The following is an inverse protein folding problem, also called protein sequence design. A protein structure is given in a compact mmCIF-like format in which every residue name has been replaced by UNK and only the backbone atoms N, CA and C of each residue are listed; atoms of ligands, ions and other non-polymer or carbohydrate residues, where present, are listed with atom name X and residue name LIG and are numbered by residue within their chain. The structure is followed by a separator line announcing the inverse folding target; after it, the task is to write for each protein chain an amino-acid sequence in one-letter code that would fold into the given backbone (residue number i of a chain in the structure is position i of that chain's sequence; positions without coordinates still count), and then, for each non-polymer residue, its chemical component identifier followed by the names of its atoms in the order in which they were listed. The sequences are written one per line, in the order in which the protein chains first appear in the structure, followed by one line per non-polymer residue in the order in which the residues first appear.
data_IF_397833661160
#
_entry.id   IF_397833661160
#
_cell.length_a   1.000
_cell.length_b   1.000
_cell.length_c   1.000
_cell.angle_alpha   90.00
_cell.angle_beta   90.00
_cell.angle_gamma   90.00
#
_symmetry.space_group_name_H-M   'P 1'
#
loop_
_entity.id
_entity.type
_entity.pdbx_description
1 polymer ?
#
# COMPACT_ATOMS: atom_id res chain seq x y z
N UNK A 1 -61.34 -37.41 -20.91
CA UNK A 1 -60.51 -36.87 -20.24
C UNK A 1 -59.22 -36.45 -20.49
N UNK A 2 -58.95 -35.01 -20.24
CA UNK A 2 -57.84 -34.33 -21.32
C UNK A 2 -56.84 -34.27 -20.17
N UNK A 3 -55.91 -34.71 -20.96
CA UNK A 3 -54.31 -34.78 -20.08
C UNK A 3 -53.74 -33.37 -20.08
N UNK A 4 -53.01 -33.25 -18.99
CA UNK A 4 -52.67 -31.82 -18.10
C UNK A 4 -51.15 -32.48 -18.25
N UNK A 5 -50.64 -31.06 -19.00
CA UNK A 5 -49.21 -31.29 -19.43
C UNK A 5 -48.41 -30.05 -18.11
N UNK A 6 -47.78 -31.07 -17.15
CA UNK A 6 -47.00 -29.66 -15.99
C UNK A 6 -45.68 -29.48 -17.01
N UNK A 7 -45.70 -28.01 -17.17
CA UNK A 7 -44.59 -27.69 -17.98
C UNK A 7 -43.21 -27.28 -16.54
N UNK A 8 -42.26 -27.81 -16.30
CA UNK A 8 -41.36 -27.57 -15.75
C UNK A 8 -40.73 -27.12 -15.85
N UNK A 9 -40.53 -25.97 -15.51
CA UNK A 9 -39.78 -24.33 -15.56
C UNK A 9 -38.56 -24.46 -14.66
N UNK A 10 -37.32 -24.37 -15.61
CA UNK A 10 -35.86 -24.53 -14.90
C UNK A 10 -35.24 -23.15 -14.18
N UNK A 11 -35.52 -22.81 -13.44
CA UNK A 11 -34.77 -21.40 -12.77
C UNK A 11 -33.25 -22.06 -12.86
N UNK A 12 -32.50 -20.89 -13.70
CA UNK A 12 -31.13 -21.21 -14.16
C UNK A 12 -30.79 -20.04 -12.91
N UNK A 13 -30.60 -20.80 -11.86
CA UNK A 13 -30.01 -19.55 -10.33
C UNK A 13 -28.32 -19.46 -11.11
N UNK A 14 -28.14 -17.83 -11.69
CA UNK A 14 -27.33 -17.74 -12.04
C UNK A 14 -26.60 -17.33 -10.72
N UNK A 15 -25.43 -18.32 -10.43
CA UNK A 15 -24.72 -17.70 -8.94
C UNK A 15 -23.87 -16.28 -9.43
N UNK A 16 -24.45 -15.15 -9.16
CA UNK A 16 -23.41 -14.18 -9.24
C UNK A 16 -22.42 -14.59 -8.36
N UNK A 17 -21.07 -14.21 -8.76
CA UNK A 17 -19.66 -14.21 -8.03
C UNK A 17 -19.93 -13.16 -7.26
N UNK A 18 -19.34 -12.87 -5.60
CA UNK A 18 -19.47 -11.60 -5.09
C UNK A 18 -18.23 -11.30 -5.56
N UNK A 19 -18.27 -9.85 -5.97
CA UNK A 19 -17.23 -9.13 -6.54
C UNK A 19 -15.98 -9.10 -5.29
N UNK A 20 -14.71 -9.48 -6.01
CA UNK A 20 -13.46 -9.57 -5.07
C UNK A 20 -13.44 -8.26 -4.94
N UNK A 21 -13.35 -8.31 -3.01
CA UNK A 21 -12.77 -6.83 -2.68
C UNK A 21 -11.55 -6.46 -2.85
N UNK A 22 -10.87 -5.13 -3.31
CA UNK A 22 -10.00 -4.79 -3.89
C UNK A 22 -9.39 -4.85 -2.49
N UNK A 23 -7.71 -4.45 -2.95
CA UNK A 23 -6.46 -4.59 -2.43
C UNK A 23 -6.90 -3.31 -1.36
N UNK A 24 -7.22 -2.92 -0.04
CA UNK A 24 -7.57 -1.70 0.97
C UNK A 24 -6.33 -1.85 1.81
N UNK A 25 -5.21 -0.67 2.17
CA UNK A 25 -4.61 -0.22 3.36
C UNK A 25 -6.00 -0.14 4.15
N UNK A 26 -5.67 -1.00 5.26
CA UNK A 26 -6.43 -0.48 6.61
C UNK A 26 -5.80 0.46 7.35
N UNK A 27 -6.85 1.08 7.64
CA UNK A 27 -6.44 2.62 8.84
C UNK A 27 -6.42 1.60 10.07
N UNK A 28 -6.33 0.55 10.28
CA UNK A 28 -6.24 0.00 11.73
C UNK A 28 -4.37 0.36 12.25
N UNK A 29 -4.40 1.07 13.43
CA UNK A 29 -3.08 1.39 13.90
C UNK A 29 -3.04 0.36 15.25
N UNK A 30 -4.07 -0.79 15.25
CA UNK A 30 -3.88 -2.14 16.35
C UNK A 30 -4.19 -1.41 17.83
N UNK A 31 -3.53 -2.00 18.87
CA UNK A 31 -3.49 -1.24 19.52
C UNK A 31 -2.43 0.11 20.38
N UNK A 32 -2.98 1.51 19.62
CA UNK A 32 -2.34 2.71 19.76
C UNK A 32 -1.97 2.89 20.84
N UNK A 33 -1.10 4.46 20.98
CA UNK A 33 -0.70 5.03 22.14
C UNK A 33 -1.79 5.85 22.83
N UNK A 34 -2.89 5.49 24.06
CA UNK A 34 -3.79 6.42 24.41
C UNK A 34 -4.11 7.66 23.77
N UNK A 35 -4.94 8.04 22.82
CA UNK A 35 -5.25 9.22 22.34
C UNK A 35 -4.46 9.77 21.07
N UNK A 36 -3.76 8.87 20.66
CA UNK A 36 -2.82 8.58 19.32
C UNK A 36 -4.46 8.60 18.27
N UNK A 37 -3.74 9.43 16.85
CA UNK A 37 -4.72 9.68 15.57
C UNK A 37 -4.66 8.87 14.41
N UNK A 38 -5.52 7.93 14.65
CA UNK A 38 -5.60 6.71 13.53
C UNK A 38 -6.25 7.31 12.17
N UNK A 39 -5.61 7.88 11.21
CA UNK A 39 -6.14 8.52 9.92
C UNK A 39 -7.09 7.76 8.64
N UNK A 40 -7.88 8.38 8.49
CA UNK A 40 -8.56 7.78 7.52
C UNK A 40 -9.07 8.45 6.40
N UNK A 41 -9.48 8.29 5.32
CA UNK A 41 -10.31 8.97 4.23
C UNK A 41 -9.58 9.27 3.28
N UNK A 42 -9.95 9.78 2.35
CA UNK A 42 -9.64 9.95 0.92
C UNK A 42 -8.61 10.02 0.15
N UNK A 43 -7.66 10.01 0.94
CA UNK A 43 -5.99 9.64 -0.02
C UNK A 43 -5.92 8.30 0.58
N UNK A 44 -6.42 7.62 1.68
CA UNK A 44 -6.19 6.45 1.51
C UNK A 44 -6.91 5.23 0.30
N UNK A 45 -7.41 6.11 -0.49
CA UNK A 45 -7.84 5.24 -1.56
C UNK A 45 -7.38 5.22 -2.82
N UNK A 46 -5.92 5.48 -2.96
CA UNK A 46 -4.94 5.55 -4.09
C UNK A 46 -4.89 4.35 -4.49
N UNK A 47 -4.34 4.13 -5.47
CA UNK A 47 -4.39 2.67 -6.07
C UNK A 47 -2.94 2.28 -6.40
N UNK A 48 -1.86 3.48 -6.61
CA UNK A 48 -0.62 3.66 -6.31
C UNK A 48 0.09 4.73 -6.02
N UNK A 49 1.19 4.64 -5.40
CA UNK A 49 2.41 5.47 -4.86
C UNK A 49 3.76 4.86 -5.67
N UNK A 50 4.58 6.34 -5.78
CA UNK A 50 5.92 6.68 -5.99
C UNK A 50 6.14 7.49 -4.94
N UNK A 51 7.28 6.63 -4.25
CA UNK A 51 8.21 7.92 -3.04
C UNK A 51 8.91 7.70 -2.77
N UNK A 52 9.62 8.84 -3.02
CA UNK A 52 11.20 9.10 -2.12
C UNK A 52 11.34 9.37 -0.64
N UNK A 53 11.32 8.85 0.35
CA UNK A 53 11.85 8.79 1.46
C UNK A 53 13.11 9.48 1.82
N UNK A 54 13.22 10.37 2.23
CA UNK A 54 14.72 11.08 2.38
C UNK A 54 14.40 11.05 4.31
N UNK A 55 15.62 10.17 4.96
CA UNK A 55 15.37 10.47 6.50
C UNK A 55 16.87 10.11 7.16
N UNK A 56 17.91 11.68 7.34
CA UNK A 56 18.90 11.62 7.81
C UNK A 56 19.74 11.31 6.26
N UNK A 57 20.72 10.23 6.42
CA UNK A 57 21.77 9.73 5.04
C UNK A 57 20.87 8.56 4.24
N UNK A 58 19.95 8.27 5.21
CA UNK A 58 19.15 6.79 4.56
C UNK A 58 18.20 7.61 3.18
N UNK A 59 18.30 6.87 2.28
CA UNK A 59 17.48 6.98 1.45
C UNK A 59 16.53 5.87 0.62
N UNK A 60 15.34 6.06 0.46
CA UNK A 60 14.64 4.68 0.15
C UNK A 60 13.45 5.47 -0.91
N UNK A 61 13.27 4.33 -1.81
CA UNK A 61 12.21 4.24 -2.92
C UNK A 61 11.58 3.47 -3.26
N UNK A 62 9.78 3.28 -2.89
CA UNK A 62 8.85 2.43 -2.75
C UNK A 62 7.96 2.85 -3.95
N UNK A 63 7.58 1.80 -5.03
CA UNK A 63 6.78 2.02 -5.98
C UNK A 63 5.54 0.84 -5.04
N UNK A 64 4.33 1.58 -4.75
CA UNK A 64 3.46 0.47 -4.08
C UNK A 64 2.40 0.63 -5.55
N UNK A 65 1.80 -0.33 -5.76
CA UNK A 65 0.49 -1.15 -6.65
C UNK A 65 -0.78 -1.72 -5.47
N UNK A 66 -1.72 -0.87 -5.05
CA UNK A 66 -2.81 -1.87 -4.55
C UNK A 66 -3.68 -2.17 -5.89
N UNK A 67 -3.40 -3.30 -6.52
CA UNK A 67 -4.23 -4.01 -7.26
C UNK A 67 -5.80 -4.43 -7.15
N UNK A 68 -6.24 -5.02 -8.43
CA UNK A 68 -7.64 -5.78 -8.06
C UNK A 68 -6.98 -7.19 -8.17
N UNK A 69 -8.34 -7.77 -7.43
CA UNK A 69 -8.16 -8.63 -6.65
C UNK A 69 -7.38 -9.13 -5.56
N UNK A 70 -7.30 -8.17 -4.76
CA UNK A 70 -6.40 -7.97 -3.96
C UNK A 70 -4.65 -8.35 -3.58
N UNK A 71 -4.69 -8.25 -4.78
CA UNK A 71 -3.01 -7.78 -5.15
C UNK A 71 -2.29 -6.73 -4.51
N UNK A 72 -0.83 -6.91 -3.96
CA UNK A 72 -0.10 -6.10 -3.36
C UNK A 72 1.36 -6.10 -3.97
N UNK A 73 1.83 -5.26 -5.06
CA UNK A 73 2.65 -5.32 -5.74
C UNK A 73 3.97 -3.87 -5.22
N UNK A 74 5.01 -4.50 -4.18
CA UNK A 74 5.67 -3.34 -4.08
C UNK A 74 6.99 -3.49 -4.51
N UNK A 75 7.55 -2.47 -5.00
CA UNK A 75 8.88 -2.17 -5.29
C UNK A 75 9.86 -1.17 -4.37
N UNK A 76 10.95 -1.96 -4.18
CA UNK A 76 12.35 -0.91 -2.97
C UNK A 76 13.17 -0.92 -3.93
N UNK A 77 13.69 0.53 -3.87
CA UNK A 77 15.16 0.26 -3.81
C UNK A 77 15.39 1.55 -2.19
N UNK A 78 16.47 0.89 -1.73
CA UNK A 78 16.89 1.68 -0.39
C UNK A 78 18.61 1.48 -0.74
N UNK A 79 18.90 2.86 0.00
CA UNK A 79 20.13 3.11 0.26
C UNK A 79 20.64 3.81 1.66
N UNK A 80 21.29 2.87 2.48
CA UNK A 80 21.56 3.43 3.77
C UNK A 80 23.12 3.36 3.91
N UNK A 81 23.65 3.56 5.12
CA UNK A 81 25.50 3.86 5.17
C UNK A 81 25.69 2.26 5.25
N UNK A 82 24.90 1.58 5.56
CA UNK A 82 25.36 -0.18 6.20
C UNK A 82 25.27 -1.02 4.49
N UNK A 83 23.75 -0.82 4.21
CA UNK A 83 23.52 -1.84 2.99
C UNK A 83 22.95 -0.76 2.00
N UNK A 84 22.39 -0.92 0.81
CA UNK A 84 21.70 -0.53 -0.63
C UNK A 84 21.61 -1.54 -1.31
N UNK A 85 20.13 -1.77 -2.00
CA UNK A 85 19.84 -2.78 -2.45
C UNK A 85 18.18 -2.45 -3.21
N UNK A 86 17.94 -3.34 -3.80
CA UNK A 86 16.49 -3.77 -4.27
C UNK A 86 15.76 -4.79 -4.09
N UNK A 87 14.55 -4.58 -4.18
CA UNK A 87 13.44 -6.21 -3.90
C UNK A 87 12.63 -5.41 -4.49
N UNK A 88 11.73 -6.81 -5.44
CA UNK A 88 10.11 -6.79 -5.43
C UNK A 88 9.19 -7.39 -4.58
N UNK A 89 8.47 -6.84 -4.33
CA UNK A 89 7.34 -8.25 -3.58
C UNK A 89 6.09 -7.95 -4.07
N UNK A 90 5.56 -9.37 -4.08
CA UNK A 90 3.94 -9.24 -4.23
C UNK A 90 3.16 -9.98 -3.59
N UNK A 91 2.14 -9.88 -2.75
CA UNK A 91 1.01 -10.47 -1.88
C UNK A 91 0.28 -10.99 -3.33
N UNK A 92 -0.06 -11.81 -3.35
CA UNK A 92 -1.25 -12.23 -4.22
C UNK A 92 -2.69 -12.75 -3.65
N UNK A 93 -3.54 -12.47 -4.07
CA UNK A 93 -4.85 -12.33 -3.37
C UNK A 93 -5.06 -12.28 -2.08
N UNK A 94 -4.01 -11.52 -1.27
CA UNK A 94 -4.00 -11.22 -0.29
C UNK A 94 -3.75 -12.53 0.74
N UNK A 95 -2.98 -13.50 0.12
CA UNK A 95 -2.28 -14.83 0.98
C UNK A 95 -0.95 -15.22 0.46
N UNK A 96 -0.75 -14.91 -0.66
CA UNK A 96 0.44 -15.71 -1.20
C UNK A 96 1.56 -14.42 -1.39
N UNK A 97 2.71 -14.67 -0.42
CA UNK A 97 3.95 -13.67 -0.82
C UNK A 97 4.91 -14.16 -1.52
N UNK A 98 5.15 -13.99 -2.92
CA UNK A 98 6.55 -13.89 -3.74
C UNK A 98 7.28 -12.60 -3.56
N UNK A 99 8.44 -13.01 -3.85
CA UNK A 99 9.66 -11.92 -3.78
C UNK A 99 10.70 -12.09 -4.37
N UNK A 100 11.12 -11.06 -4.57
CA UNK A 100 12.66 -11.07 -5.58
C UNK A 100 13.48 -10.10 -4.46
N UNK A 101 14.62 -10.68 -3.94
CA UNK A 101 15.53 -9.67 -3.13
C UNK A 101 16.84 -10.48 -4.07
N UNK A 102 17.43 -9.20 -4.36
CA UNK A 102 18.90 -9.35 -5.29
C UNK A 102 19.91 -9.31 -3.91
N UNK A 103 19.64 -10.19 -2.34
CA UNK A 103 20.52 -10.32 -1.69
C UNK A 103 21.09 -8.64 -0.81
N UNK A 104 20.70 -7.77 -0.82
CA UNK A 104 20.77 -6.30 -0.89
C UNK A 104 20.68 -5.86 0.39
N UNK A 105 19.44 -6.05 0.44
CA UNK A 105 18.39 -5.64 1.87
C UNK A 105 18.24 -6.67 2.52
N UNK A 106 18.25 -5.69 4.05
CA UNK A 106 17.48 -6.78 4.99
C UNK A 106 15.90 -7.64 4.96
N UNK A 107 15.67 -8.48 5.31
CA UNK A 107 14.07 -8.87 5.43
C UNK A 107 14.00 -9.89 4.05
N UNK A 108 13.37 -11.05 4.07
CA UNK A 108 12.36 -11.48 3.36
C UNK A 108 10.75 -11.84 3.46
N UNK A 109 10.34 -12.35 2.27
CA UNK A 109 8.73 -12.47 2.36
C UNK A 109 7.93 -11.28 2.63
N UNK A 110 6.86 -11.47 3.62
CA UNK A 110 5.72 -10.43 3.74
C UNK A 110 6.65 -9.31 4.59
N UNK A 111 8.00 -9.55 5.38
CA UNK A 111 8.49 -8.17 6.14
C UNK A 111 8.59 -7.31 5.16
N UNK A 112 9.43 -7.50 3.60
CA UNK A 112 9.53 -6.71 2.74
C UNK A 112 8.40 -5.84 2.43
N UNK A 113 6.97 -6.56 2.85
CA UNK A 113 5.73 -4.92 2.34
C UNK A 113 5.77 -4.05 3.50
N UNK A 114 6.52 -4.80 4.73
CA UNK A 114 6.17 -3.74 6.03
C UNK A 114 6.41 -2.37 5.36
N UNK A 115 7.93 -1.61 4.82
CA UNK A 115 7.99 -0.36 4.38
C UNK A 115 7.90 0.38 3.61
N UNK A 116 7.44 -0.36 2.30
CA UNK A 116 6.36 0.26 1.59
C UNK A 116 4.93 0.80 1.96
N UNK A 117 4.14 -0.30 2.61
CA UNK A 117 3.08 0.17 2.80
C UNK A 117 2.72 1.13 3.82
N UNK A 118 3.66 1.17 4.77
CA UNK A 118 3.87 1.92 5.71
C UNK A 118 4.46 3.58 5.32
N UNK A 119 5.59 3.62 4.59
CA UNK A 119 5.06 4.53 3.72
C UNK A 119 4.53 5.27 3.20
N UNK A 120 3.25 4.32 2.90
CA UNK A 120 2.33 4.43 2.27
C UNK A 120 0.59 4.81 2.70
N UNK A 121 0.92 4.47 3.84
CA UNK A 121 -0.23 5.04 5.10
C UNK A 121 0.05 6.54 5.42
N UNK A 122 1.85 6.73 5.60
CA UNK A 122 2.86 8.11 6.01
C UNK A 122 1.95 8.99 4.94
N UNK A 123 2.45 8.56 3.78
CA UNK A 123 2.16 9.59 2.51
C UNK A 123 0.38 10.23 2.91
N UNK A 124 -0.67 8.68 2.68
CA UNK A 124 -2.13 9.30 2.63
C UNK A 124 -2.64 9.97 3.88
N UNK A 125 -1.64 9.82 5.38
CA UNK A 125 -1.89 10.75 6.53
C UNK A 125 -1.84 11.67 6.80
N UNK A 126 -0.16 12.29 6.43
CA UNK A 126 0.01 13.32 6.47
C UNK A 126 -0.77 14.59 5.39
N UNK A 127 -1.36 13.73 4.01
CA UNK A 127 -1.89 14.68 3.03
C UNK A 127 -3.30 14.36 4.01
N UNK A 128 -3.98 13.42 4.43
CA UNK A 128 -5.59 14.12 4.73
C UNK A 128 -5.08 15.00 5.64
N UNK A 129 -4.53 14.98 6.76
CA UNK A 129 -4.29 16.03 7.90
C UNK A 129 -4.23 17.48 7.40
N UNK A 130 -3.29 17.44 6.12
CA UNK A 130 -2.97 18.98 5.53
C UNK A 130 -4.36 19.50 4.45
N UNK A 131 -4.60 18.10 4.06
CA UNK A 131 -5.55 18.39 2.59
C UNK A 131 -6.99 17.57 3.29
N UNK A 132 -7.35 18.00 4.24
CA UNK A 132 -8.89 16.70 4.53
C UNK A 132 -9.82 16.39 3.37
N UNK A 133 -10.04 17.38 2.73
CA UNK A 133 -11.22 17.21 1.85
C UNK A 133 -10.97 16.08 0.40
N UNK A 134 -9.84 15.81 0.60
CA UNK A 134 -9.28 14.68 0.08
C UNK A 134 -8.69 15.01 -1.83
N UNK A 135 -8.01 14.40 -2.16
CA UNK A 135 -7.24 14.54 -4.06
C UNK A 135 -8.21 14.97 -4.61
N UNK A 136 -9.60 14.75 -4.86
CA UNK A 136 -10.67 14.95 -6.00
C UNK A 136 -10.99 16.84 -5.58
N UNK A 137 -10.40 17.63 -4.96
CA UNK A 137 -10.82 18.98 -5.04
C UNK A 137 -9.34 19.69 -5.46
N UNK A 138 -8.34 18.98 -5.06
CA UNK A 138 -7.19 19.71 -6.03
C UNK A 138 -7.66 19.87 -7.08
N UNK A 139 -7.06 21.22 -7.56
CA UNK A 139 -7.10 21.84 -9.15
C UNK A 139 -5.80 22.92 -9.54
N UNK A 140 -5.08 23.09 -8.53
CA UNK A 140 -3.96 23.71 -8.50
C UNK A 140 -2.87 23.33 -8.09
N UNK A 141 -1.40 23.85 -8.16
CA UNK A 141 -1.01 23.66 -6.87
C UNK A 141 -1.28 23.83 -5.93
N UNK A 142 -1.26 23.25 -4.14
CA UNK A 142 -1.75 23.76 -3.04
C UNK A 142 -0.91 23.47 -1.61
N UNK A 143 -0.36 24.58 -1.25
CA UNK A 143 0.21 24.23 0.01
C UNK A 143 -0.40 23.20 0.84
N UNK A 144 0.53 22.47 1.52
CA UNK A 144 -0.04 21.13 2.43
C UNK A 144 0.83 21.74 3.93
N UNK A 145 -0.08 21.94 4.66
CA UNK A 145 0.54 22.88 5.69
C UNK A 145 -0.35 21.62 7.05
N UNK A 146 0.05 21.19 7.83
CA UNK A 146 -0.50 20.55 9.15
C UNK A 146 0.07 21.07 10.48
N UNK A 147 -0.12 20.65 11.92
CA UNK A 147 0.94 20.84 12.75
C UNK A 147 -0.11 20.16 13.99
N UNK A 148 -0.01 19.09 14.76
CA UNK A 148 -0.07 18.54 15.85
C UNK A 148 0.39 18.04 17.13
N UNK A 149 -0.78 18.48 18.32
CA UNK A 149 0.07 17.84 19.54
C UNK A 149 -0.26 16.76 20.07
N UNK A 150 -0.87 15.85 19.20
CA UNK A 150 -1.24 14.49 19.30
C UNK A 150 -0.49 13.18 18.76
N UNK A 151 -0.01 11.95 18.86
CA UNK A 151 0.89 11.00 18.33
C UNK A 151 -0.02 10.55 16.97
N UNK A 152 0.33 10.64 15.73
CA UNK A 152 0.24 10.13 14.72
C UNK A 152 0.21 8.53 14.72
N UNK A 153 -0.61 7.83 14.71
CA UNK A 153 -0.22 6.23 14.38
C UNK A 153 -0.09 5.30 13.01
N UNK A 154 0.44 4.53 12.79
CA UNK A 154 0.34 3.97 11.66
C UNK A 154 0.83 2.33 11.61
N UNK A 155 0.32 1.21 10.59
CA UNK A 155 1.06 -0.11 11.31
C UNK A 155 0.45 -0.85 9.98
N UNK A 156 1.05 -1.66 9.20
CA UNK A 156 1.38 -2.84 9.05
C UNK A 156 1.57 -3.90 9.35
N UNK A 157 1.01 -4.75 9.11
CA UNK A 157 0.66 -6.91 9.80
C UNK A 157 1.76 -6.76 10.57
N UNK A 158 3.45 -6.17 10.14
CA UNK A 158 4.81 -6.62 10.96
C UNK A 158 5.36 -5.41 11.15
N UNK A 159 5.00 -4.37 11.16
CA UNK A 159 5.80 -2.47 11.48
C UNK A 159 4.60 -1.88 12.26
N UNK A 160 5.42 -1.28 12.81
CA UNK A 160 4.31 0.06 13.26
C UNK A 160 4.88 1.74 13.41
N UNK A 161 4.89 2.44 13.33
CA UNK A 161 5.36 4.02 13.46
C UNK A 161 4.48 5.19 14.02
N UNK A 162 4.79 5.85 14.94
CA UNK A 162 4.63 6.30 15.74
C UNK A 162 5.22 8.54 16.01
N UNK A 163 4.90 9.21 14.90
CA UNK A 163 5.13 9.86 15.11
C UNK A 163 4.51 11.36 16.28
N UNK A 164 5.35 11.66 17.17
CA UNK A 164 5.39 12.11 18.23
C UNK A 164 5.08 13.78 18.32
N UNK A 165 4.17 14.50 19.21
CA UNK A 165 4.46 15.68 19.00
C UNK A 165 5.75 16.40 20.02
N UNK A 166 5.64 17.78 19.38
CA UNK A 166 5.18 18.48 18.13
C UNK A 166 5.36 18.12 17.08
N UNK A 167 4.43 17.98 16.35
CA UNK A 167 4.45 17.35 14.68
C UNK A 167 4.09 18.34 13.65
N UNK A 168 5.08 18.81 12.96
CA UNK A 168 4.57 19.64 11.96
C UNK A 168 4.68 19.52 10.25
N UNK A 169 3.91 19.43 9.29
CA UNK A 169 3.76 19.07 7.76
C UNK A 169 4.37 20.26 6.91
N UNK A 170 5.23 20.70 6.13
CA UNK A 170 5.20 21.57 5.42
C UNK A 170 5.66 21.03 3.86
N UNK A 171 4.43 21.43 2.88
CA UNK A 171 5.41 21.55 1.40
C UNK A 171 3.83 21.93 0.37
N UNK A 172 3.92 21.36 -0.69
CA UNK A 172 3.04 21.01 -1.76
C UNK A 172 2.87 19.44 -2.59
N UNK A 173 1.50 19.97 -2.75
CA UNK A 173 0.72 18.63 -3.86
C UNK A 173 0.02 19.95 -4.55
N UNK A 174 0.03 18.98 -6.17
CA UNK A 174 -0.41 19.58 -7.45
C UNK A 174 -0.72 18.30 -8.00
N UNK A 175 -1.85 19.11 -8.39
CA UNK A 175 -2.94 18.13 -9.64
C UNK A 175 -1.76 17.33 -10.73
N UNK A 176 -1.85 16.17 -10.34
CA UNK A 176 -1.24 15.23 -12.15
C UNK A 176 -2.16 14.82 -12.97
N UNK A 177 -1.70 13.83 -14.15
CA UNK A 177 -2.82 13.81 -15.04
C UNK A 177 -3.17 12.26 -14.68
N UNK A 178 -4.50 11.81 -15.13
CA UNK A 178 -5.36 11.09 -14.32
C UNK A 178 -5.77 10.42 -13.30
N UNK A 179 -6.14 11.80 -12.59
CA UNK A 179 -5.94 11.64 -11.37
C UNK A 179 -5.37 12.09 -10.31
N UNK A 180 -3.74 11.58 -10.86
CA UNK A 180 -2.36 11.70 -9.69
C UNK A 180 -2.74 12.83 -9.08
N UNK A 181 -1.70 12.90 -8.08
CA UNK A 181 -1.30 13.99 -7.31
C UNK A 181 0.11 13.72 -6.66
N UNK A 182 1.07 14.84 -7.16
CA UNK A 182 2.58 14.78 -7.41
C UNK A 182 2.46 15.63 -5.98
N UNK A 183 3.51 15.04 -5.43
CA UNK A 183 3.60 15.74 -3.66
C UNK A 183 5.15 15.86 -3.33
N UNK A 184 5.22 16.70 -2.57
CA UNK A 184 6.96 17.55 -2.05
C UNK A 184 6.31 17.66 -0.46
N UNK A 185 6.81 17.13 0.44
CA UNK A 185 6.57 17.84 2.14
C UNK A 185 7.69 16.86 2.79
N UNK A 186 7.69 17.65 4.00
CA UNK A 186 8.60 17.60 5.01
C UNK A 186 7.81 17.30 6.25
N UNK A 187 7.93 16.30 7.27
CA UNK A 187 7.30 16.33 8.27
C UNK A 187 8.34 16.34 9.34
N UNK A 188 8.65 17.20 10.25
CA UNK A 188 9.31 17.46 11.36
C UNK A 188 8.35 16.63 12.64
N UNK A 189 9.05 16.11 13.58
CA UNK A 189 8.48 15.25 14.75
C UNK A 189 9.66 14.37 15.91
N UNK A 190 9.06 13.95 16.86
CA UNK A 190 9.75 13.50 17.69
C UNK A 190 9.63 11.89 17.44
N UNK A 191 10.18 11.13 17.59
CA UNK A 191 9.78 9.37 18.16
C UNK A 191 9.45 8.98 19.32
N UNK A 192 7.55 8.55 19.07
CA UNK A 192 6.84 7.98 20.16
C UNK A 192 7.10 6.79 19.97
N UNK A 193 6.96 6.23 21.37
CA UNK A 193 6.70 4.80 21.66
C UNK A 193 5.41 4.19 21.80
N UNK A 194 5.21 2.67 21.68
CA UNK A 194 4.11 2.31 21.58
C UNK A 194 3.36 2.27 23.05
N UNK A 195 4.18 2.73 24.04
CA UNK A 195 3.48 3.04 25.07
C UNK A 195 3.25 4.44 25.98
N UNK A 196 3.37 5.71 24.80
CA UNK A 196 2.97 6.82 24.49
C UNK A 196 3.98 7.34 24.79
N UNK A 197 4.77 7.46 25.35
CA UNK A 197 6.77 8.29 25.50
C UNK A 197 6.75 8.99 24.25
N UNK A 198 7.50 9.98 24.32
CA UNK A 198 7.75 10.69 23.40
C UNK A 198 9.02 11.10 23.20
N UNK A 199 10.38 11.07 22.80
CA UNK A 199 11.53 11.42 23.00
C UNK A 199 11.93 12.72 22.57
N UNK A 200 12.89 13.29 23.16
CA UNK A 200 13.30 15.05 23.23
C UNK A 200 14.11 15.16 21.86
N UNK A 201 14.40 14.43 20.80
CA UNK A 201 15.57 14.89 19.33
C UNK A 201 14.13 14.54 18.52
N UNK A 202 14.12 15.91 17.86
CA UNK A 202 13.29 16.11 16.43
C UNK A 202 14.12 15.42 15.06
N UNK A 203 13.27 14.39 14.63
CA UNK A 203 13.66 14.27 13.42
C UNK A 203 12.94 14.88 12.22
N UNK A 204 13.53 14.36 11.13
CA UNK A 204 12.96 15.14 9.74
C UNK A 204 12.36 13.92 8.62
N UNK A 205 11.42 13.68 8.24
CA UNK A 205 11.16 12.92 7.08
C UNK A 205 11.14 13.64 5.80
N UNK A 206 11.52 12.95 4.93
CA UNK A 206 11.25 14.11 3.47
C UNK A 206 10.32 13.06 2.64
N UNK A 207 9.50 13.36 1.76
CA UNK A 207 8.52 12.66 0.88
C UNK A 207 8.32 13.53 -0.36
N UNK A 208 8.97 13.21 -1.27
CA UNK A 208 8.60 13.36 -2.65
C UNK A 208 8.12 12.22 -3.21
N UNK A 209 7.17 12.32 -4.43
CA UNK A 209 6.40 11.71 -5.33
C UNK A 209 5.31 11.86 -6.25
N UNK A 210 4.31 10.62 -6.20
CA UNK A 210 3.15 10.66 -6.44
C UNK A 210 2.06 9.33 -6.22
N UNK A 211 0.99 10.33 -5.87
CA UNK A 211 -0.01 9.21 -5.15
C UNK A 211 -1.25 8.73 -6.12
N UNK A 212 -1.50 7.83 -6.78
CA UNK A 212 -2.34 7.98 -7.76
C UNK A 212 -4.04 7.21 -7.31
N UNK A 213 -4.87 7.73 -8.20
CA UNK A 213 -6.26 7.62 -8.21
C UNK A 213 -7.11 7.34 -9.03
N UNK A 214 -6.40 6.56 -9.82
CA UNK A 214 -6.68 6.00 -11.47
C UNK A 214 -8.47 5.81 -11.17
N UNK A 215 -9.34 5.67 -12.37
CA UNK A 215 -10.67 5.59 -12.66
C UNK A 215 -10.96 3.83 -12.42
N UNK A 216 -10.00 2.91 -12.68
CA UNK A 216 -9.95 1.55 -12.36
C UNK A 216 -8.75 1.34 -11.92
N UNK A 217 -9.48 0.47 -10.86
CA UNK A 217 -7.71 -0.21 -10.18
C UNK A 217 -6.72 -0.76 -11.13
N UNK A 218 -5.09 -0.62 -10.99
CA UNK A 218 -4.82 -1.67 -12.13
C UNK A 218 -4.60 -3.29 -11.86
N UNK A 219 -4.07 -3.40 -12.33
CA UNK A 219 -4.16 -5.37 -12.19
C UNK A 219 -2.83 -5.66 -12.28
N UNK A 220 -1.86 -6.26 -11.13
CA UNK A 220 -0.77 -7.01 -11.79
C UNK A 220 -0.81 -7.58 -13.47
N UNK A 221 -0.24 -7.43 -14.24
CA UNK A 221 -0.19 -8.35 -15.35
C UNK A 221 0.23 -9.99 -14.96
N UNK A 222 -0.69 -10.66 -15.73
CA UNK A 222 -0.71 -12.56 -15.36
C UNK A 222 0.72 -12.74 -15.90
N UNK A 223 0.71 -11.82 -17.61
CA UNK A 223 2.29 -12.00 -18.42
C UNK A 223 3.70 -11.32 -17.20
N UNK A 224 3.33 -11.31 -16.12
CA UNK A 224 4.43 -10.55 -15.25
C UNK A 224 5.60 -11.74 -15.55
N UNK A 225 7.05 -11.83 -15.39
CA UNK A 225 7.61 -13.29 -14.95
C UNK A 225 8.09 -13.25 -14.00
N UNK A 226 7.84 -13.93 -13.03
CA UNK A 226 8.26 -14.43 -12.17
C UNK A 226 9.91 -15.36 -11.91
N UNK A 227 10.33 -15.24 -12.88
CA UNK A 227 12.17 -16.02 -12.95
C UNK A 227 12.98 -15.53 -12.19
N UNK A 228 13.27 -16.25 -11.39
CA UNK A 228 13.95 -15.83 -10.01
C UNK A 228 13.28 -14.92 -8.51
N UNK A 229 12.13 -15.58 -8.88
CA UNK A 229 11.33 -15.11 -7.76
C UNK A 229 11.52 -16.08 -6.96
N UNK A 230 11.57 -16.09 -5.73
CA UNK A 230 11.24 -16.71 -4.37
C UNK A 230 9.65 -17.26 -3.95
N UNK A 231 8.83 -18.29 -4.71
CA UNK A 231 7.87 -18.81 -4.03
C UNK A 231 7.81 -19.94 -2.80
N UNK A 232 7.22 -19.60 -1.97
CA UNK A 232 6.79 -20.15 -1.09
C UNK A 232 5.92 -21.22 -0.82
N UNK A 233 5.79 -22.06 -1.97
CA UNK A 233 4.93 -22.98 -2.65
C UNK A 233 5.83 -23.87 -1.95
N UNK A 234 5.01 -25.44 -1.92
CA UNK A 234 5.27 -26.59 -2.00
C UNK A 234 5.70 -26.96 -3.62
N UNK A 235 7.33 -27.59 -3.70
CA UNK A 235 7.36 -27.98 -5.01
C UNK A 235 7.09 -28.96 -5.55
N UNK A 236 6.91 -27.90 -6.87
CA UNK A 236 6.26 -28.69 -8.21
C UNK A 236 4.12 -28.14 -8.31
N UNK A 237 4.09 -26.99 -7.11
CA UNK A 237 3.04 -26.46 -7.18
C UNK A 237 2.41 -26.05 -8.15
N UNK A 238 3.66 -25.09 -8.75
CA UNK A 238 3.17 -24.15 -10.44
C UNK A 238 4.12 -24.68 -11.22
N UNK A 239 2.99 -24.82 -12.17
CA UNK A 239 3.74 -25.24 -14.22
C UNK A 239 3.46 -23.62 -14.68
N UNK A 240 5.03 -23.53 -15.20
CA UNK A 240 5.04 -21.94 -15.70
C UNK A 240 5.83 -21.64 -14.76
N UNK A 241 6.27 -20.04 -15.76
CA UNK A 241 7.03 -18.67 -14.76
C UNK A 241 6.40 -17.56 -14.36
N UNK A 242 4.97 -17.50 -14.90
CA UNK A 242 4.02 -15.97 -14.57
C UNK A 242 3.42 -15.81 -13.36
N UNK A 243 2.90 -14.87 -13.47
CA UNK A 243 2.04 -14.36 -12.08
C UNK A 243 0.47 -15.54 -12.67
N UNK A 244 0.15 -15.21 -14.31
CA UNK A 244 -1.02 -16.11 -14.53
C UNK A 244 -0.78 -17.48 -13.88
N UNK A 245 0.22 -18.00 -14.34
CA UNK A 245 0.93 -19.46 -13.57
C UNK A 245 0.41 -19.89 -12.68
N UNK A 246 0.84 -18.72 -11.52
CA UNK A 246 0.81 -18.67 -9.87
C UNK A 246 -0.65 -18.79 -9.42
N UNK A 247 -1.20 -17.62 -10.36
CA UNK A 247 -2.76 -17.42 -10.16
C UNK A 247 -3.53 -18.65 -10.21
N UNK A 248 -2.96 -19.50 -11.05
CA UNK A 248 -4.23 -20.88 -11.97
C UNK A 248 -3.58 -22.11 -10.67
N UNK A 249 -1.96 -22.18 -10.56
CA UNK A 249 -1.94 -23.00 -9.24
C UNK A 249 -2.74 -22.89 -7.75
N UNK A 250 -2.82 -21.43 -7.50
CA UNK A 250 -3.79 -21.12 -6.11
C UNK A 250 -5.42 -21.24 -6.69
N UNK A 251 -5.96 -21.68 -7.51
CA UNK A 251 -7.35 -21.52 -7.76
C UNK A 251 -7.95 -20.46 -8.31
N UNK A 252 -7.29 -19.34 -8.40
CA UNK A 252 -7.35 -17.77 -8.64
C UNK A 252 -8.27 -17.87 -9.97
N UNK A 253 -8.64 -16.98 -10.35
CA UNK A 253 -8.97 -16.91 -11.67
C UNK A 253 -8.27 -15.69 -12.49
N UNK A 254 -6.98 -16.19 -13.48
CA UNK A 254 -6.84 -15.43 -14.53
C UNK A 254 -7.24 -14.25 -14.85
N UNK A 255 -6.63 -13.68 -15.47
CA UNK A 255 -6.92 -12.26 -16.04
C UNK A 255 -6.70 -12.50 -17.04
N UNK A 256 -8.69 -12.00 -17.89
CA UNK A 256 -8.45 -12.03 -19.29
C UNK A 256 -8.25 -10.32 -19.77
#
# INVERSE_FOLDING_TARGET
MKPVFLAVAALLLGSAVPPVAAATLSAECGPAPKGAMCLDGAWFAFSTLKVEVLQGPVTSRYEVTLGAGRDILARIEQSTPQYSGRADVLLVDGTTVVYRNERSLPGEGQELLSDPLLAAQEVASFLQLALPKGPKTLRKATPIRASGARIVAMRTPAMSSYYGPPWTVGGTATPGKGGDVDFDFTVSFRLAKPDGKVTANEYRHRYRGRIGFPATRPRVPDTMDLTGWTLNLPPGSMQGSTLGDLRRSLGLPASR
#
